data_IF_440860415581
#
_entry.id   IF_440860415581
#
_cell.length_a   1.000
_cell.length_b   1.000
_cell.length_c   1.000
_cell.angle_alpha   90.00
_cell.angle_beta   90.00
_cell.angle_gamma   90.00
#
_symmetry.space_group_name_H-M   'P 1'
#
loop_
_entity.id
_entity.type
_entity.pdbx_description
1 polymer ?
#
# COMPACT_ATOMS: atom_id res chain seq x y z
N UNK A 1 -5.26 33.12 -42.24
CA UNK A 1 -4.31 32.66 -40.58
C UNK A 1 -5.08 32.85 -39.73
N UNK A 2 -5.88 31.74 -38.95
CA UNK A 2 -6.98 31.61 -37.82
C UNK A 2 -6.20 32.06 -36.75
N UNK A 3 -6.36 33.32 -36.02
CA UNK A 3 -5.15 33.89 -34.74
C UNK A 3 -6.05 32.49 -33.68
N UNK A 4 -5.15 31.93 -33.55
CA UNK A 4 -4.86 30.88 -32.35
C UNK A 4 -4.99 31.47 -30.94
N UNK A 5 -6.19 31.27 -30.53
CA UNK A 5 -6.85 32.20 -29.43
C UNK A 5 -5.57 31.85 -28.10
N UNK A 6 -5.41 32.95 -27.64
CA UNK A 6 -4.59 33.26 -26.25
C UNK A 6 -4.88 31.92 -25.33
N UNK A 7 -6.64 32.33 -24.99
CA UNK A 7 -6.85 30.71 -24.36
C UNK A 7 -6.79 29.17 -24.04
N UNK A 8 -6.26 29.33 -26.04
CA UNK A 8 -5.89 27.62 -26.55
C UNK A 8 -4.47 27.77 -26.60
N UNK A 9 -3.44 28.95 -26.48
CA UNK A 9 -1.99 28.74 -26.56
C UNK A 9 -2.17 28.03 -24.55
N UNK A 10 -2.28 29.33 -23.80
CA UNK A 10 -2.46 29.38 -22.49
C UNK A 10 -2.78 27.57 -22.57
N UNK A 11 -4.05 26.89 -22.55
CA UNK A 11 -4.39 25.53 -22.40
C UNK A 11 -3.54 24.29 -22.59
N UNK A 12 -2.81 24.78 -23.98
CA UNK A 12 -1.92 24.00 -24.55
C UNK A 12 -0.56 24.19 -23.74
N UNK A 13 -0.16 25.00 -23.02
CA UNK A 13 1.17 25.19 -22.10
C UNK A 13 0.82 24.64 -20.17
N UNK A 14 -0.34 24.70 -20.03
CA UNK A 14 -0.39 23.66 -19.04
C UNK A 14 -0.40 22.55 -19.38
N UNK A 15 -1.25 22.26 -20.54
CA UNK A 15 -0.88 20.70 -20.70
C UNK A 15 0.27 20.04 -20.75
N UNK A 16 0.62 20.50 -21.62
CA UNK A 16 2.36 20.62 -21.22
C UNK A 16 3.29 20.32 -20.41
N UNK A 17 3.19 21.26 -19.36
CA UNK A 17 3.01 21.46 -18.18
C UNK A 17 3.10 20.30 -16.95
N UNK A 18 1.37 19.66 -17.54
CA UNK A 18 1.14 18.57 -16.65
C UNK A 18 2.10 17.25 -17.02
N UNK A 19 1.81 17.42 -18.60
CA UNK A 19 2.22 15.84 -19.25
C UNK A 19 3.46 15.68 -19.14
N UNK A 20 4.85 16.64 -18.64
CA UNK A 20 6.01 16.94 -17.66
C UNK A 20 6.18 16.33 -16.89
N UNK A 21 5.28 16.59 -15.77
CA UNK A 21 5.27 16.22 -14.58
C UNK A 21 4.56 14.78 -14.92
N UNK A 22 3.86 14.26 -15.45
CA UNK A 22 3.35 12.40 -15.60
C UNK A 22 4.53 12.16 -16.12
N UNK A 23 5.48 12.11 -17.21
CA UNK A 23 6.45 11.46 -17.67
C UNK A 23 7.99 11.66 -16.48
N UNK A 24 7.88 12.20 -15.48
CA UNK A 24 8.94 12.19 -14.06
C UNK A 24 7.95 11.15 -13.29
N UNK A 25 6.78 11.26 -13.18
CA UNK A 25 5.95 10.12 -12.13
C UNK A 25 6.47 8.16 -13.17
N UNK A 26 6.39 8.86 -14.43
CA UNK A 26 6.62 7.30 -15.16
C UNK A 26 8.17 7.13 -15.08
N UNK A 27 8.79 8.16 -15.53
CA UNK A 27 10.39 7.59 -15.13
C UNK A 27 10.52 7.46 -13.88
N UNK A 28 9.99 7.90 -12.65
CA UNK A 28 10.45 7.59 -11.23
C UNK A 28 10.21 6.10 -11.34
N UNK A 29 8.65 5.18 -11.81
CA UNK A 29 8.88 4.20 -11.55
C UNK A 29 9.02 2.98 -12.07
N UNK A 30 9.50 3.43 -13.66
CA UNK A 30 10.58 2.61 -14.11
C UNK A 30 12.21 2.65 -12.99
N UNK A 31 12.68 3.65 -12.91
CA UNK A 31 13.73 3.71 -11.97
C UNK A 31 14.03 2.88 -10.56
N UNK A 32 12.67 2.96 -10.24
CA UNK A 32 12.29 1.73 -8.62
C UNK A 32 12.64 0.51 -9.28
N UNK A 33 11.76 -0.05 -10.28
CA UNK A 33 11.29 -1.14 -10.87
C UNK A 33 12.67 -2.06 -10.92
N UNK A 34 13.64 -0.82 -11.75
CA UNK A 34 14.89 -1.55 -12.11
C UNK A 34 15.48 -2.18 -10.84
N UNK A 35 15.49 -1.13 -9.86
CA UNK A 35 16.49 -0.90 -8.63
C UNK A 35 15.74 -2.17 -8.08
N UNK A 36 14.70 -2.59 -8.39
CA UNK A 36 13.97 -3.69 -7.33
C UNK A 36 14.30 -4.79 -7.38
N UNK A 37 14.56 -5.29 -8.84
CA UNK A 37 15.31 -6.78 -9.20
C UNK A 37 14.51 -7.43 -9.33
N UNK A 38 12.99 -7.65 -8.82
CA UNK A 38 11.81 -8.56 -9.28
C UNK A 38 11.70 -9.09 -10.60
N UNK A 39 11.64 -10.33 -11.06
CA UNK A 39 11.36 -11.06 -11.90
C UNK A 39 9.42 -10.91 -12.15
N UNK A 40 8.79 -10.71 -11.09
CA UNK A 40 7.26 -10.85 -11.24
C UNK A 40 6.94 -9.51 -11.51
N UNK A 41 7.88 -8.87 -12.46
CA UNK A 41 7.27 -6.95 -12.51
C UNK A 41 6.76 -6.86 -14.15
N UNK A 42 6.49 -7.73 -14.36
CA UNK A 42 6.56 -7.56 -16.33
C UNK A 42 5.55 -7.05 -16.40
N UNK A 43 4.13 -7.40 -15.49
CA UNK A 43 2.33 -6.92 -16.18
C UNK A 43 2.95 -5.39 -15.95
N UNK A 44 3.28 -5.13 -14.39
CA UNK A 44 3.46 -3.52 -14.57
C UNK A 44 4.46 -2.72 -15.29
N UNK A 45 5.63 -3.35 -15.65
CA UNK A 45 6.64 -2.90 -17.07
C UNK A 45 5.53 -2.53 -18.09
N UNK A 46 5.25 -3.67 -18.45
CA UNK A 46 3.80 -3.17 -19.76
C UNK A 46 3.35 -2.41 -19.53
N UNK A 47 2.34 -2.23 -18.63
CA UNK A 47 0.98 -1.52 -18.14
C UNK A 47 2.13 0.26 -18.32
N UNK A 48 2.73 0.48 -17.18
CA UNK A 48 3.51 1.97 -17.63
C UNK A 48 4.15 2.02 -18.53
N UNK A 49 4.59 1.01 -19.57
CA UNK A 49 5.07 1.64 -20.94
C UNK A 49 3.81 1.71 -22.17
N UNK A 50 2.78 0.77 -21.81
CA UNK A 50 1.44 1.15 -22.42
C UNK A 50 1.13 2.70 -22.31
N UNK A 51 1.09 3.24 -21.06
CA UNK A 51 0.68 4.35 -20.59
C UNK A 51 1.66 5.71 -21.13
N UNK A 52 2.69 5.07 -21.33
CA UNK A 52 3.98 6.07 -21.39
C UNK A 52 3.86 6.31 -23.29
N UNK A 53 3.13 5.40 -24.26
CA UNK A 53 3.23 4.98 -25.46
C UNK A 53 1.77 6.00 -25.88
N UNK A 54 0.61 6.00 -25.08
CA UNK A 54 -0.48 6.26 -25.05
C UNK A 54 -0.29 7.96 -25.00
N UNK A 55 0.14 8.15 -23.36
CA UNK A 55 0.79 9.51 -23.25
C UNK A 55 1.64 10.36 -24.16
N UNK A 56 2.60 9.91 -25.06
CA UNK A 56 3.26 10.25 -25.64
C UNK A 56 2.00 10.37 -27.39
N UNK A 57 1.48 9.75 -28.03
CA UNK A 57 0.80 9.88 -29.24
C UNK A 57 -0.14 10.95 -28.70
N UNK A 58 -0.45 11.42 -27.60
CA UNK A 58 -1.38 12.12 -27.73
C UNK A 58 -0.47 13.48 -27.13
N UNK A 59 0.56 13.63 -26.50
CA UNK A 59 1.33 15.10 -26.89
C UNK A 59 1.75 15.28 -28.27
N UNK A 60 1.95 14.15 -29.25
CA UNK A 60 2.58 14.33 -30.57
C UNK A 60 1.17 14.75 -31.37
N UNK A 61 0.23 14.70 -31.32
CA UNK A 61 -1.23 15.12 -31.52
C UNK A 61 -1.30 16.39 -31.11
N UNK A 62 -1.46 16.31 -30.26
CA UNK A 62 -1.24 18.01 -30.11
C UNK A 62 0.20 19.01 -30.19
N UNK A 63 0.88 18.51 -30.17
CA UNK A 63 2.28 19.44 -31.08
C UNK A 63 1.83 19.17 -32.50
N UNK A 64 1.11 18.76 -33.30
CA UNK A 64 0.79 18.23 -35.03
C UNK A 64 0.30 19.79 -34.87
N UNK A 65 -0.90 20.08 -34.21
CA UNK A 65 -2.07 21.33 -34.49
C UNK A 65 -1.45 22.49 -34.15
N UNK A 66 0.00 22.27 -33.60
CA UNK A 66 0.70 23.69 -32.53
C UNK A 66 1.65 23.97 -34.26
N UNK A 67 1.87 25.65 -34.27
CA UNK A 67 2.46 26.30 -34.97
C UNK A 67 4.30 26.04 -34.40
N UNK A 68 5.59 26.35 -35.67
CA UNK A 68 6.81 25.46 -34.89
C UNK A 68 7.24 26.45 -33.69
N UNK A 69 7.00 27.92 -33.74
CA UNK A 69 7.41 28.62 -32.62
C UNK A 69 6.44 28.06 -31.29
N UNK A 70 5.32 27.78 -31.30
CA UNK A 70 4.51 27.24 -30.37
C UNK A 70 4.81 25.61 -29.85
N UNK A 71 5.32 24.88 -30.70
CA UNK A 71 5.45 23.73 -30.36
C UNK A 71 6.64 23.56 -29.53
N UNK A 72 8.17 25.31 -29.82
CA UNK A 72 9.20 25.00 -29.04
C UNK A 72 8.76 25.50 -27.51
N UNK A 73 7.82 26.08 -27.20
CA UNK A 73 7.45 26.80 -25.96
C UNK A 73 6.54 25.04 -25.34
N UNK A 74 6.22 24.88 -25.83
CA UNK A 74 5.28 23.48 -25.50
C UNK A 74 6.18 22.47 -25.14
N UNK A 75 7.25 22.39 -25.97
CA UNK A 75 8.32 21.51 -25.24
C UNK A 75 9.15 21.58 -24.16
N UNK A 76 9.50 23.21 -24.04
CA UNK A 76 10.57 24.06 -23.09
C UNK A 76 9.16 23.33 -21.85
N UNK A 77 7.59 23.81 -21.86
CA UNK A 77 6.92 23.80 -20.85
C UNK A 77 7.04 22.56 -19.83
N UNK A 78 7.13 21.39 -21.11
CA UNK A 78 7.25 19.81 -20.92
C UNK A 78 8.52 19.44 -20.02
N UNK A 79 9.67 20.12 -20.88
CA UNK A 79 10.95 19.98 -19.95
C UNK A 79 11.10 20.43 -18.21
N UNK A 80 9.78 21.75 -18.17
CA UNK A 80 10.51 22.35 -17.03
C UNK A 80 9.18 21.60 -16.19
N UNK A 81 8.24 21.50 -16.41
CA UNK A 81 7.27 19.71 -15.81
C UNK A 81 7.90 18.61 -14.94
N UNK A 82 8.95 18.50 -15.87
CA UNK A 82 9.71 17.35 -15.23
C UNK A 82 10.89 17.50 -14.41
N UNK A 83 11.20 18.95 -14.35
CA UNK A 83 12.36 19.27 -13.78
C UNK A 83 12.09 19.56 -12.47
N UNK A 84 10.39 20.23 -12.49
CA UNK A 84 10.19 20.98 -11.04
C UNK A 84 9.51 19.84 -10.35
N UNK A 85 9.07 18.45 -11.09
CA UNK A 85 8.41 17.49 -10.55
C UNK A 85 9.63 16.75 -10.00
N UNK A 86 10.68 16.18 -10.77
CA UNK A 86 11.83 15.48 -10.36
C UNK A 86 12.21 16.14 -8.95
N UNK A 87 12.66 17.20 -8.99
CA UNK A 87 13.07 18.07 -7.89
C UNK A 87 11.84 18.14 -6.43
N UNK A 88 10.63 18.07 -6.28
CA UNK A 88 9.83 18.58 -5.46
C UNK A 88 9.67 16.64 -4.81
N UNK A 89 9.57 15.96 -6.02
CA UNK A 89 9.38 14.43 -5.40
C UNK A 89 10.33 13.92 -5.16
N UNK A 90 11.76 13.72 -5.18
CA UNK A 90 12.85 13.81 -4.34
C UNK A 90 12.54 14.05 -2.88
N UNK A 91 11.92 15.11 -2.29
CA UNK A 91 11.51 15.96 -1.23
C UNK A 91 10.36 15.15 -0.38
N UNK A 92 9.11 14.87 -1.86
CA UNK A 92 8.02 13.95 -1.15
C UNK A 92 8.60 12.88 -0.94
N UNK A 93 9.22 11.90 -1.28
CA UNK A 93 9.86 10.48 -1.11
C UNK A 93 10.28 10.47 0.52
N UNK A 94 11.28 11.75 0.41
CA UNK A 94 11.71 11.17 2.18
C UNK A 94 10.82 11.92 2.44
N UNK A 95 9.70 12.61 2.51
CA UNK A 95 8.64 12.58 3.47
C UNK A 95 7.71 11.21 3.78
N UNK A 96 7.59 10.73 2.70
CA UNK A 96 6.63 10.03 2.64
C UNK A 96 7.07 8.27 3.22
N UNK A 97 8.54 8.37 2.91
CA UNK A 97 9.63 7.15 3.61
C UNK A 97 9.49 7.88 5.35
N UNK A 98 9.41 9.00 5.90
CA UNK A 98 9.54 8.97 7.10
C UNK A 98 8.47 8.54 7.52
N UNK A 99 6.71 8.64 6.99
CA UNK A 99 5.42 8.91 7.15
C UNK A 99 5.22 7.44 7.50
N UNK A 100 6.05 6.85 6.00
CA UNK A 100 6.04 4.99 6.08
C UNK A 100 6.46 4.24 7.20
N UNK A 101 7.78 5.24 7.77
CA UNK A 101 8.40 4.41 8.88
C UNK A 101 7.70 4.57 10.59
N UNK A 102 7.03 5.78 10.33
CA UNK A 102 6.33 6.21 12.01
C UNK A 102 5.10 5.10 11.62
N UNK A 103 4.40 5.30 10.61
CA UNK A 103 3.54 4.19 10.94
C UNK A 103 3.67 2.62 10.72
N UNK A 104 4.66 2.24 10.39
CA UNK A 104 5.08 0.70 10.77
C UNK A 104 5.55 0.73 12.07
N UNK A 105 6.27 2.02 12.92
CA UNK A 105 6.02 1.54 13.97
C UNK A 105 5.16 1.75 14.67
N UNK A 106 4.10 2.25 14.54
CA UNK A 106 2.86 2.53 15.65
C UNK A 106 2.17 0.60 15.10
N UNK A 107 2.33 0.61 14.00
CA UNK A 107 1.58 -0.76 13.58
C UNK A 107 2.14 -1.92 14.26
N UNK A 108 3.58 -2.12 14.63
CA UNK A 108 4.23 -2.68 15.13
C UNK A 108 4.20 -2.69 16.70
N UNK A 109 4.12 -1.52 17.27
CA UNK A 109 3.50 -1.19 18.65
C UNK A 109 2.12 -2.00 19.21
N UNK A 110 1.49 -1.52 18.02
CA UNK A 110 -0.10 -1.97 17.84
C UNK A 110 -0.28 -3.89 18.13
N UNK A 111 0.56 -4.06 17.45
CA UNK A 111 0.83 -5.83 17.09
C UNK A 111 0.89 -6.28 18.56
N UNK A 112 2.35 -6.03 19.19
CA UNK A 112 2.69 -6.57 20.01
C UNK A 112 2.27 -5.92 21.04
N UNK A 113 1.35 -5.20 21.32
CA UNK A 113 0.48 -5.01 22.31
C UNK A 113 -0.77 -6.09 22.31
N UNK A 114 -1.25 -6.24 21.15
CA UNK A 114 -2.20 -6.91 20.83
C UNK A 114 -1.50 -8.47 21.01
N UNK A 115 -0.75 -8.89 20.83
CA UNK A 115 -0.33 -10.70 21.38
C UNK A 115 0.17 -10.25 22.65
N UNK A 116 0.61 -9.47 23.37
CA UNK A 116 0.93 -9.70 24.63
C UNK A 116 -0.63 -9.93 25.11
N UNK A 117 -1.62 -9.49 25.54
CA UNK A 117 -3.18 -9.29 25.86
C UNK A 117 -3.61 -10.41 25.50
N UNK A 118 -3.39 -11.33 24.13
CA UNK A 118 -3.91 -12.75 23.63
C UNK A 118 -3.19 -13.58 24.87
N UNK A 119 -1.90 -13.54 24.74
CA UNK A 119 -1.15 -14.59 25.25
C UNK A 119 -1.63 -14.36 27.43
N UNK A 120 -1.77 -12.98 27.57
CA UNK A 120 -2.23 -12.55 29.33
C UNK A 120 -3.33 -13.56 29.07
N UNK A 121 -4.77 -13.62 28.03
CA UNK A 121 -6.18 -14.17 28.22
C UNK A 121 -5.91 -15.50 28.53
N UNK A 122 -4.68 -16.22 27.26
CA UNK A 122 -4.76 -17.58 27.28
C UNK A 122 -4.54 -18.09 28.31
N UNK A 123 -3.51 -17.22 29.19
CA UNK A 123 -2.75 -17.69 30.32
C UNK A 123 -3.87 -17.79 31.74
N UNK A 124 -4.75 -16.99 31.91
CA UNK A 124 -6.17 -17.17 32.86
C UNK A 124 -6.95 -18.41 31.86
N UNK A 125 -7.53 -18.22 31.05
CA UNK A 125 -7.97 -19.67 30.47
C UNK A 125 -7.61 -20.94 30.94
N UNK A 126 -6.56 -21.04 30.84
CA UNK A 126 -5.43 -22.15 30.68
C UNK A 126 -5.43 -23.24 32.47
N UNK A 127 -5.54 -22.02 33.09
CA UNK A 127 -5.22 -22.13 34.79
C UNK A 127 -6.88 -22.27 35.28
N UNK A 128 -7.75 -21.61 34.50
CA UNK A 128 -9.86 -22.19 34.60
C UNK A 128 -9.97 -23.75 34.41
N UNK A 129 -9.21 -23.94 32.85
CA UNK A 129 -9.27 -25.38 32.76
C UNK A 129 -8.86 -26.41 33.70
N UNK A 130 -7.83 -26.06 33.98
CA UNK A 130 -6.79 -26.82 34.79
C UNK A 130 -7.61 -27.01 36.20
N UNK A 131 -8.55 -26.17 36.58
CA UNK A 131 -9.36 -25.95 37.96
C UNK A 131 -10.78 -27.05 37.40
N UNK A 132 -11.15 -26.78 36.43
CA UNK A 132 -12.53 -27.41 35.93
C UNK A 132 -12.00 -28.52 35.92
N UNK A 133 -11.09 -28.76 35.20
CA UNK A 133 -10.49 -30.52 35.01
C UNK A 133 -10.32 -31.28 36.23
N UNK A 134 -9.81 -30.45 37.36
CA UNK A 134 -9.76 -31.35 38.91
C UNK A 134 -10.97 -31.37 39.68
N UNK A 135 -11.91 -30.46 39.04
CA UNK A 135 -13.18 -30.88 39.78
C UNK A 135 -13.94 -31.77 39.06
N UNK A 136 -14.01 -31.91 38.33
CA UNK A 136 -14.50 -33.02 37.35
C UNK A 136 -13.99 -34.38 37.90
N UNK A 137 -12.66 -34.52 38.07
CA UNK A 137 -12.12 -35.61 38.71
C UNK A 137 -12.78 -35.93 39.95
N UNK A 138 -12.86 -34.93 40.68
CA UNK A 138 -13.22 -34.97 42.17
C UNK A 138 -14.87 -35.46 42.21
N UNK A 139 -15.47 -34.95 41.43
CA UNK A 139 -16.94 -35.42 41.08
C UNK A 139 -17.35 -36.66 40.62
N UNK A 140 -16.11 -37.39 39.98
CA UNK A 140 -16.23 -38.85 38.83
C UNK A 140 -15.84 -39.60 40.49
N UNK A 141 -14.85 -39.21 40.84
CA UNK A 141 -14.69 -40.17 42.21
C UNK A 141 -15.74 -39.95 43.17
N UNK A 142 -16.45 -38.99 43.65
CA UNK A 142 -17.36 -39.02 44.54
C UNK A 142 -18.45 -39.64 44.30
N UNK A 143 -19.14 -39.57 43.13
CA UNK A 143 -20.22 -40.49 42.36
C UNK A 143 -19.11 -42.10 42.37
N UNK A 144 -18.48 -42.67 41.71
CA UNK A 144 -17.83 -43.73 41.72
C UNK A 144 -18.40 -44.03 43.79
N UNK A 145 -17.89 -43.39 44.54
CA UNK A 145 -17.74 -43.83 45.96
C UNK A 145 -19.38 -44.05 46.60
N UNK A 146 -19.90 -43.49 45.78
CA UNK A 146 -21.41 -43.32 46.21
C UNK A 146 -22.36 -44.12 45.92
N UNK A 147 -21.63 -44.91 44.47
CA UNK A 147 -22.41 -46.00 43.53
C UNK A 147 -21.75 -47.34 43.99
N UNK A 148 -20.44 -47.26 44.76
CA UNK A 148 -19.94 -48.30 45.58
C UNK A 148 -20.48 -48.94 46.50
N UNK A 149 -21.00 -48.19 47.58
CA UNK A 149 -21.58 -47.95 49.11
C UNK A 149 -23.46 -48.39 48.14
N UNK A 150 -23.49 -47.69 47.49
CA UNK A 150 -25.00 -48.32 47.15
C UNK A 150 -25.08 -49.74 47.11
N UNK A 151 -24.19 -50.42 46.19
CA UNK A 151 -24.03 -51.77 45.69
C UNK A 151 -23.56 -52.76 46.52
N UNK A 152 -23.34 -52.30 47.55
CA UNK A 152 -22.88 -53.24 48.65
C UNK A 152 -24.59 -53.15 49.81
N UNK A 153 -25.05 -52.61 50.00
CA UNK A 153 -26.59 -51.98 50.85
C UNK A 153 -27.25 -53.13 50.08
N UNK A 154 -27.66 -53.33 49.00
CA UNK A 154 -29.11 -54.48 48.25
C UNK A 154 -28.15 -55.68 48.25
N UNK A 155 -27.40 -56.70 48.99
CA UNK A 155 -27.10 -57.52 48.97
C UNK A 155 -26.83 -58.30 50.19
N UNK A 156 -26.99 -57.64 51.16
CA UNK A 156 -27.82 -58.33 52.50
C UNK A 156 -29.58 -58.09 52.19
#
# INVERSE_FOLDING_TARGET
MWEISVLSQFNSSVFALVFGNFLAIQYFIISELIAAKRNKLSVIISDIVFWIITSFEYFIVNLRFSNGKIRLILLLFSAAGFIVFYKYFSFIRIVLRKLFARTRKIYAFITYSLQEMIFKAYGKLKKIAKNVKKFLLKCSVMMYTVFSKRKMKGRD
#
